data_IF_977501805199
#
_entry.id   IF_977501805199
#
_cell.length_a   1.000
_cell.length_b   1.000
_cell.length_c   1.000
_cell.angle_alpha   90.00
_cell.angle_beta   90.00
_cell.angle_gamma   90.00
#
_symmetry.space_group_name_H-M   'P 1'
#
loop_
_entity.id
_entity.type
_entity.pdbx_description
1 polymer ?
#
# COMPACT_ATOMS: atom_id res chain seq x y z
N UNK A 1 -6.26 -1.28 -13.37
CA UNK A 1 -7.24 -2.17 -12.25
C UNK A 1 -7.00 -3.25 -11.95
N UNK A 2 -6.97 -4.68 -12.45
CA UNK A 2 -6.19 -5.89 -11.95
C UNK A 2 -6.01 -6.07 -10.89
N UNK A 3 -5.09 -4.81 -10.66
CA UNK A 3 -3.93 -5.22 -9.75
C UNK A 3 -4.87 -4.45 -8.16
N UNK A 4 -5.52 -3.54 -8.45
CA UNK A 4 -6.32 -3.02 -7.11
C UNK A 4 -7.53 -4.33 -6.86
N UNK A 5 -7.95 -5.08 -7.94
CA UNK A 5 -8.90 -6.02 -7.42
C UNK A 5 -8.57 -7.17 -6.41
N UNK A 6 -7.44 -7.58 -7.02
CA UNK A 6 -6.19 -8.73 -6.26
C UNK A 6 -5.94 -8.02 -4.86
N UNK A 7 -5.58 -6.80 -5.27
CA UNK A 7 -4.55 -6.62 -3.99
C UNK A 7 -5.94 -5.54 -2.45
N UNK A 8 -7.07 -5.39 -2.77
CA UNK A 8 -8.08 -4.96 -2.23
C UNK A 8 -9.44 -5.11 -2.22
N UNK A 9 -9.91 -4.99 -3.40
CA UNK A 9 -11.84 -5.74 -3.84
C UNK A 9 -11.52 -6.95 -3.93
N UNK A 10 -11.29 -7.82 -4.36
CA UNK A 10 -11.40 -9.59 -4.13
C UNK A 10 -11.56 -10.16 -2.55
N UNK A 11 -10.38 -9.73 -2.20
CA UNK A 11 -10.26 -10.12 -0.63
C UNK A 11 -10.93 -9.59 0.12
N UNK A 12 -11.86 -8.50 0.22
CA UNK A 12 -12.48 -7.62 0.94
C UNK A 12 -14.29 -8.74 0.44
N UNK A 13 -14.42 -8.85 -0.37
CA UNK A 13 -15.56 -9.62 -1.15
C UNK A 13 -15.92 -10.62 -0.59
N UNK A 14 -14.92 -11.26 -0.49
CA UNK A 14 -14.44 -13.35 -0.08
C UNK A 14 -14.91 -12.76 1.41
N UNK A 15 -14.43 -12.11 2.43
CA UNK A 15 -15.27 -11.62 3.98
C UNK A 15 -15.93 -11.09 4.34
N UNK A 16 -16.74 -10.33 2.92
CA UNK A 16 -17.98 -9.39 3.17
C UNK A 16 -17.48 -7.93 3.87
N UNK A 17 -16.21 -7.29 3.97
CA UNK A 17 -15.90 -6.42 4.26
C UNK A 17 -16.25 -4.93 3.16
N UNK A 18 -17.14 -4.40 3.56
CA UNK A 18 -17.35 -3.49 2.78
C UNK A 18 -16.01 -2.25 2.66
N UNK A 19 -15.32 -2.10 1.71
CA UNK A 19 -14.65 -1.34 1.40
C UNK A 19 -13.94 -0.73 0.10
N UNK A 20 -15.46 0.19 -0.36
CA UNK A 20 -15.59 1.68 -1.12
C UNK A 20 -15.15 2.46 -0.66
N UNK A 21 -14.75 3.35 -1.96
CA UNK A 21 -14.24 4.67 -1.63
C UNK A 21 -15.60 5.69 -1.97
N UNK A 22 -16.37 5.72 -1.02
CA UNK A 22 -17.50 6.37 -0.89
C UNK A 22 -17.46 7.80 0.22
N UNK A 23 -18.84 8.13 0.11
CA UNK A 23 -18.54 9.06 1.27
C UNK A 23 -19.74 8.44 2.37
N UNK A 24 -19.57 8.10 3.92
CA UNK A 24 -19.90 7.55 5.07
C UNK A 24 -19.69 5.82 4.95
N UNK A 25 -18.06 5.44 4.10
CA UNK A 25 -17.60 4.51 4.63
C UNK A 25 -16.23 5.03 5.38
N UNK A 26 -15.15 4.30 5.86
CA UNK A 26 -14.35 4.47 6.50
C UNK A 26 -13.13 4.98 5.44
N UNK A 27 -12.72 6.32 5.86
CA UNK A 27 -10.76 6.22 5.48
C UNK A 27 -10.08 5.47 5.56
N UNK A 28 -9.68 4.44 5.01
CA UNK A 28 -9.06 3.36 4.56
C UNK A 28 -8.46 3.58 3.31
N UNK A 29 -7.30 4.47 2.74
CA UNK A 29 -6.66 4.97 1.83
C UNK A 29 -5.05 4.48 1.54
N UNK A 30 -4.75 3.97 0.69
CA UNK A 30 -3.46 4.39 0.27
C UNK A 30 -3.03 5.32 -1.35
N UNK A 31 -2.32 5.91 -0.90
CA UNK A 31 -1.70 7.01 -2.35
C UNK A 31 -0.61 6.28 -2.59
N UNK A 32 -0.78 6.11 -3.64
CA UNK A 32 0.91 5.35 -4.85
C UNK A 32 0.99 6.76 -5.85
N UNK A 33 2.27 7.16 -5.62
CA UNK A 33 3.12 7.56 -6.47
C UNK A 33 3.61 6.78 -7.72
N UNK A 34 2.80 6.47 -8.63
CA UNK A 34 3.16 5.82 -9.79
C UNK A 34 4.33 6.14 -10.63
N UNK A 35 5.21 7.64 -10.56
CA UNK A 35 6.07 8.28 -11.00
C UNK A 35 7.15 7.57 -10.03
N UNK A 36 7.56 7.52 -8.71
CA UNK A 36 8.08 7.34 -7.71
C UNK A 36 9.30 5.93 -7.91
N UNK A 37 10.09 6.14 -8.71
CA UNK A 37 11.05 4.63 -8.54
C UNK A 37 12.37 4.69 -7.44
N UNK A 38 12.45 3.27 -7.00
CA UNK A 38 13.61 3.38 -5.99
C UNK A 38 14.14 2.16 -6.11
N UNK A 39 15.57 1.92 -5.58
CA UNK A 39 15.70 0.31 -5.18
C UNK A 39 15.39 -0.21 -4.10
N UNK A 40 14.95 -1.59 -3.79
CA UNK A 40 14.68 -2.12 -2.49
C UNK A 40 16.23 -2.52 -1.95
N UNK A 41 15.41 -1.43 -0.91
CA UNK A 41 16.98 -1.42 0.05
C UNK A 41 16.61 -2.04 1.47
N UNK A 42 16.33 -3.30 1.43
CA UNK A 42 16.08 -4.36 2.95
C UNK A 42 16.21 -2.79 4.40
N UNK A 43 17.14 -2.29 4.20
CA UNK A 43 18.27 -1.64 5.59
C UNK A 43 17.03 -0.51 6.02
N UNK A 44 16.15 0.03 4.76
CA UNK A 44 14.83 0.85 5.14
C UNK A 44 13.79 0.09 5.41
N UNK A 45 13.56 -0.59 5.53
CA UNK A 45 12.39 -1.82 6.10
C UNK A 45 12.15 -1.36 7.53
N UNK A 46 10.74 -0.82 7.44
CA UNK A 46 9.89 -0.57 9.10
C UNK A 46 9.72 -2.08 10.04
N UNK A 47 9.93 -2.90 8.63
CA UNK A 47 9.75 -4.66 9.79
C UNK A 47 11.17 -4.51 10.12
N UNK A 48 10.58 -5.88 11.13
CA UNK A 48 12.09 -5.92 12.14
C UNK A 48 12.72 -6.94 11.04
N UNK A 49 12.43 -7.77 10.14
CA UNK A 49 13.09 -8.39 9.11
C UNK A 49 13.83 -7.73 8.26
N UNK A 50 15.35 -8.18 7.71
CA UNK A 50 15.81 -8.04 6.21
C UNK A 50 16.16 -9.50 5.24
N UNK A 51 15.31 -10.03 5.88
CA UNK A 51 15.46 -11.45 5.18
C UNK A 51 14.41 -10.72 3.58
N UNK A 52 14.90 -10.62 2.44
CA UNK A 52 14.06 -10.72 1.20
C UNK A 52 15.04 -10.89 -0.26
N UNK A 53 14.57 -11.58 -0.66
CA UNK A 53 14.87 -11.65 -2.11
C UNK A 53 15.26 -10.25 -3.22
N UNK A 54 14.08 -9.98 -3.23
CA UNK A 54 14.28 -8.27 -3.66
C UNK A 54 15.18 -7.45 -3.28
N UNK A 55 16.62 -7.67 -2.95
CA UNK A 55 17.30 -6.64 -2.73
C UNK A 55 17.94 -5.76 -3.91
N UNK A 56 18.00 -4.52 -3.85
CA UNK A 56 18.63 -3.64 -4.76
C UNK A 56 17.96 -4.27 -6.04
N UNK A 57 16.77 -4.75 -6.39
CA UNK A 57 15.60 -4.50 -7.33
C UNK A 57 15.22 -3.25 -7.48
N UNK A 58 15.40 -2.31 -8.95
CA UNK A 58 14.48 -1.27 -9.52
C UNK A 58 12.93 -1.23 -9.77
N UNK A 59 12.08 -0.68 -8.86
CA UNK A 59 10.58 -0.86 -8.55
C UNK A 59 10.22 0.97 -8.62
N UNK A 60 8.97 0.57 -9.44
CA UNK A 60 8.38 1.73 -9.53
C UNK A 60 6.60 2.12 -9.26
N UNK A 61 6.21 3.02 -8.79
CA UNK A 61 5.14 2.49 -8.05
C UNK A 61 5.09 3.02 -6.43
N UNK A 62 6.01 3.76 -6.13
CA UNK A 62 6.11 4.11 -4.39
C UNK A 62 4.62 4.24 -3.70
N UNK A 63 4.62 4.05 -2.47
CA UNK A 63 3.75 4.36 -1.31
C UNK A 63 3.79 5.68 -1.09
N UNK A 64 3.13 6.25 -1.37
CA UNK A 64 3.09 7.99 -0.59
C UNK A 64 2.47 7.82 0.65
N UNK A 65 1.33 8.01 1.16
CA UNK A 65 0.67 7.96 2.10
C UNK A 65 -0.43 6.32 2.33
N UNK A 66 -0.41 6.11 3.70
CA UNK A 66 -1.33 5.43 4.06
C UNK A 66 -2.61 5.95 5.55
N UNK A 67 -3.83 6.01 5.35
CA UNK A 67 -4.54 6.25 5.87
C UNK A 67 -5.51 4.67 6.62
N UNK A 68 -5.45 5.45 8.15
CA UNK A 68 -6.64 4.16 8.54
C UNK A 68 -7.77 5.35 8.97
N UNK A 69 -8.57 4.40 8.70
CA UNK A 69 -10.10 5.24 9.57
C UNK A 69 -9.56 6.76 9.37
N UNK A 70 -9.38 7.78 8.52
CA UNK A 70 -9.67 8.83 8.60
C UNK A 70 -7.50 9.32 8.88
N UNK A 71 -7.25 8.69 9.65
CA UNK A 71 -5.84 9.01 10.62
C UNK A 71 -4.42 8.29 9.63
N UNK A 72 -3.74 9.39 9.28
CA UNK A 72 -2.00 9.40 8.55
C UNK A 72 -1.26 8.65 9.48
N UNK A 73 -1.23 7.03 9.08
CA UNK A 73 -0.07 6.00 10.01
C UNK A 73 1.08 6.16 9.24
N UNK A 74 1.40 6.14 7.98
CA UNK A 74 2.15 6.34 7.27
C UNK A 74 2.52 7.48 6.17
N UNK A 75 3.87 8.25 5.93
CA UNK A 75 3.98 9.39 4.79
C UNK A 75 5.23 8.89 4.92
N UNK A 76 5.56 9.38 3.62
CA UNK A 76 6.41 8.91 2.51
C UNK A 76 7.31 10.61 1.87
N UNK A 77 8.10 10.93 2.59
CA UNK A 77 8.45 12.89 2.40
C UNK A 77 9.66 12.62 1.24
#
# INVERSE_FOLDING_TARGET
EELINKMSKHPAKLIKLNNDIKPGNSADLTIIDPEMSYAIDPEKFESKSRNTPFADFKVKGGTFLTMVNGRIVYQNF
#
